data_IF_175950774802
#
_entry.id   IF_175950774802
#
_cell.length_a   1.000
_cell.length_b   1.000
_cell.length_c   1.000
_cell.angle_alpha   90.00
_cell.angle_beta   90.00
_cell.angle_gamma   90.00
#
_symmetry.space_group_name_H-M   'P 1'
#
loop_
_entity.id
_entity.type
_entity.pdbx_description
1 polymer ?
#
# COMPACT_ATOMS: atom_id res chain seq x y z
N UNK A 1 13.10 11.42 -14.35
CA UNK A 1 13.35 10.67 -13.17
C UNK A 1 12.74 9.02 -13.63
N UNK A 2 13.74 7.82 -12.94
CA UNK A 2 13.80 6.72 -13.68
C UNK A 2 12.13 6.21 -12.96
N UNK A 3 11.06 5.83 -13.36
CA UNK A 3 10.16 5.41 -12.86
C UNK A 3 10.45 4.05 -11.91
N UNK A 4 9.81 4.06 -11.00
CA UNK A 4 10.46 2.73 -9.82
C UNK A 4 9.30 1.45 -10.72
N UNK A 5 10.35 0.20 -10.32
CA UNK A 5 9.74 -0.55 -10.88
C UNK A 5 8.31 -1.39 -9.49
N UNK A 6 7.49 -1.80 -9.76
CA UNK A 6 6.95 -2.47 -8.91
C UNK A 6 7.18 -3.21 -8.03
N UNK A 7 8.38 -4.02 -7.56
CA UNK A 7 9.17 -4.48 -6.35
C UNK A 7 9.49 -3.36 -6.10
N UNK A 8 10.38 -1.95 -6.20
CA UNK A 8 10.73 -0.74 -5.42
C UNK A 8 9.38 0.00 -5.03
N UNK A 9 7.93 -0.07 -5.48
CA UNK A 9 6.62 0.61 -4.96
C UNK A 9 6.55 -0.27 -3.81
N UNK A 10 6.14 -1.84 -3.74
CA UNK A 10 5.88 -2.45 -3.06
C UNK A 10 6.97 -2.69 -1.82
N UNK A 11 8.11 -2.54 -1.96
CA UNK A 11 9.07 -2.86 -1.01
C UNK A 11 9.13 -1.36 0.40
N UNK A 12 9.44 0.02 -0.20
CA UNK A 12 8.58 0.93 0.46
C UNK A 12 7.27 1.37 1.09
N UNK A 13 6.16 0.41 0.93
CA UNK A 13 5.31 0.32 1.66
C UNK A 13 5.69 -0.61 2.89
N UNK A 14 6.60 -1.14 3.36
CA UNK A 14 6.86 -2.05 4.43
C UNK A 14 8.27 -2.11 4.59
N UNK A 15 9.56 -1.16 4.21
CA UNK A 15 11.11 -1.45 4.65
C UNK A 15 11.68 -0.24 5.28
N UNK A 16 10.58 1.01 5.42
CA UNK A 16 10.98 1.96 6.15
C UNK A 16 10.23 2.56 7.58
N UNK A 17 10.95 3.42 8.09
CA UNK A 17 9.51 3.94 9.38
C UNK A 17 8.10 4.00 9.08
N UNK A 18 6.94 3.35 10.25
CA UNK A 18 5.89 3.42 9.77
C UNK A 18 4.83 4.89 8.67
N UNK A 19 5.89 6.07 9.71
CA UNK A 19 5.58 7.35 8.30
C UNK A 19 5.80 6.88 7.03
N UNK A 20 6.88 6.84 6.57
CA UNK A 20 7.60 6.49 5.62
C UNK A 20 6.47 5.40 4.27
N UNK A 21 6.59 4.53 5.64
CA UNK A 21 5.56 3.38 4.85
C UNK A 21 3.91 3.78 4.77
N UNK A 22 3.44 4.54 5.37
CA UNK A 22 1.81 5.17 5.28
C UNK A 22 2.12 6.38 3.64
N UNK A 23 3.32 7.16 4.07
CA UNK A 23 3.33 7.89 3.06
C UNK A 23 3.42 7.28 1.22
N UNK A 24 4.54 6.47 1.52
CA UNK A 24 4.52 5.45 0.12
C UNK A 24 3.29 4.66 -0.17
N UNK A 25 2.81 4.38 0.61
CA UNK A 25 0.92 3.68 0.64
C UNK A 25 0.07 4.28 -0.40
N UNK A 26 0.38 5.65 0.37
CA UNK A 26 -0.68 6.40 -0.06
C UNK A 26 -0.57 7.28 -1.38
N UNK A 27 0.59 7.44 -1.37
CA UNK A 27 0.92 8.03 -3.08
C UNK A 27 0.96 6.80 -4.30
N UNK A 28 1.15 5.54 -3.84
CA UNK A 28 0.73 4.24 -4.68
C UNK A 28 -0.60 4.08 -5.25
N UNK A 29 -1.68 4.45 -4.35
CA UNK A 29 -3.04 4.10 -4.15
C UNK A 29 -3.37 4.66 -5.31
N UNK A 30 -4.17 4.18 -6.20
CA UNK A 30 -5.15 4.93 -7.95
C UNK A 30 -6.52 4.81 -6.96
N UNK A 31 -7.44 6.02 -7.27
CA UNK A 31 -8.59 6.76 -6.83
C UNK A 31 -9.60 5.40 -7.48
N UNK A 32 -9.44 4.60 -7.86
CA UNK A 32 -9.67 3.04 -8.08
C UNK A 32 -9.08 2.17 -7.15
N UNK A 33 -8.41 2.27 -6.46
CA UNK A 33 -7.81 0.77 -5.74
C UNK A 33 -9.12 0.44 -5.42
N UNK A 34 -9.20 -1.14 -4.76
CA UNK A 34 -10.32 -2.07 -4.15
C UNK A 34 -8.92 -2.91 -3.17
N UNK A 35 -9.18 -2.74 -1.96
CA UNK A 35 -8.57 -3.42 -0.71
C UNK A 35 -9.42 -4.03 0.28
N UNK A 36 -8.77 -5.35 -0.35
CA UNK A 36 -10.10 -6.59 0.58
C UNK A 36 -8.97 -6.94 1.86
N UNK A 37 -9.84 -6.91 2.93
CA UNK A 37 -9.08 -7.90 4.30
C UNK A 37 -10.19 -9.03 4.69
N UNK A 38 -9.52 -10.07 4.78
CA UNK A 38 -10.56 -10.95 5.60
C UNK A 38 -11.38 -11.54 6.36
N UNK A 39 -12.38 -11.83 5.73
CA UNK A 39 -13.64 -11.90 6.60
C UNK A 39 -13.19 -12.39 7.98
N UNK A 40 -12.85 -13.12 8.41
CA UNK A 40 -12.40 -13.59 9.50
C UNK A 40 -11.23 -12.04 10.45
N UNK A 41 -10.89 -10.89 10.18
CA UNK A 41 -9.92 -10.45 10.61
C UNK A 41 -11.23 -8.92 11.15
N UNK A 42 -10.74 -8.31 11.95
CA UNK A 42 -11.46 -7.37 12.73
C UNK A 42 -12.16 -6.03 11.94
N UNK A 43 -11.22 -5.97 11.01
CA UNK A 43 -11.60 -4.90 9.42
C UNK A 43 -11.86 -5.80 8.27
N UNK A 44 -12.52 -7.04 8.62
CA UNK A 44 -12.69 -7.49 7.55
C UNK A 44 -13.52 -6.89 6.16
N UNK A 45 -13.35 -6.94 5.10
CA UNK A 45 -14.48 -5.77 4.01
C UNK A 45 -13.43 -5.22 2.93
N UNK A 46 -14.06 -5.33 2.20
CA UNK A 46 -13.37 -4.65 0.39
C UNK A 46 -13.70 -2.59 0.83
N UNK A 47 -12.17 -1.88 0.53
CA UNK A 47 -12.80 -0.27 0.63
C UNK A 47 -12.37 0.07 -0.51
#
# INVERSE_FOLDING_TARGET
>A
MKQKTNLEIIQSTYEGSASSNAKHLAEAFSEKVEWTEAEGFPYGGTY
#
